data_IF_357687256939
#
_entry.id   IF_357687256939
#
_cell.length_a   1.000
_cell.length_b   1.000
_cell.length_c   1.000
_cell.angle_alpha   90.00
_cell.angle_beta   90.00
_cell.angle_gamma   90.00
#
_symmetry.space_group_name_H-M   'P 1'
#
loop_
_entity.id
_entity.type
_entity.pdbx_description
1 polymer ?
#
# COMPACT_ATOMS: atom_id res chain seq x y z
N UNK A 1 -1.82 24.72 31.11
CA UNK A 1 -1.12 24.21 31.31
C UNK A 1 -1.43 23.05 30.43
N UNK A 2 -1.15 22.89 28.92
CA UNK A 2 -1.72 21.74 28.01
C UNK A 2 -0.53 20.68 28.43
N UNK A 3 -1.78 19.40 28.88
CA UNK A 3 -1.00 18.25 28.98
C UNK A 3 -0.37 18.20 27.45
N UNK A 4 0.57 18.21 27.21
CA UNK A 4 1.10 17.54 25.84
C UNK A 4 1.31 16.24 26.59
N UNK A 5 0.24 15.26 25.81
CA UNK A 5 0.52 13.62 25.94
C UNK A 5 2.16 13.07 25.06
N UNK A 6 3.26 12.76 26.26
CA UNK A 6 3.92 12.40 25.56
C UNK A 6 3.68 11.48 24.47
N UNK A 7 4.35 11.24 23.77
CA UNK A 7 4.09 10.38 22.09
C UNK A 7 4.71 9.03 22.62
N UNK A 8 3.99 8.14 22.78
CA UNK A 8 4.05 6.90 22.77
C UNK A 8 5.90 6.16 22.14
N UNK A 9 6.17 5.99 22.48
CA UNK A 9 7.64 5.06 21.33
C UNK A 9 7.72 3.89 21.73
N UNK A 10 7.91 3.00 19.92
CA UNK A 10 7.79 1.86 19.73
C UNK A 10 9.11 1.49 19.94
N UNK A 11 9.00 -0.25 19.87
CA UNK A 11 10.35 -0.96 19.33
C UNK A 11 10.51 -1.93 17.93
N UNK A 12 11.24 -1.86 17.59
CA UNK A 12 11.11 -3.15 16.56
C UNK A 12 11.00 -4.80 16.97
N UNK A 13 10.65 -5.30 16.66
CA UNK A 13 10.13 -6.45 16.83
C UNK A 13 11.01 -7.71 16.76
N UNK A 14 11.60 -8.27 17.20
CA UNK A 14 12.87 -9.32 16.84
C UNK A 14 12.57 -10.49 17.86
N UNK A 15 12.30 -11.26 17.15
CA UNK A 15 12.37 -12.41 17.89
C UNK A 15 11.70 -12.47 19.29
N UNK A 16 10.31 -11.82 19.11
CA UNK A 16 9.34 -11.89 19.68
C UNK A 16 9.57 -10.37 21.26
N UNK A 17 10.74 -10.21 21.15
CA UNK A 17 11.12 -9.63 21.81
C UNK A 17 11.35 -7.74 21.49
N UNK A 18 11.22 -7.16 22.31
CA UNK A 18 11.34 -5.40 22.21
C UNK A 18 12.76 -4.89 21.73
N UNK A 19 12.95 -4.11 21.04
CA UNK A 19 14.59 -3.60 20.71
C UNK A 19 14.30 -2.31 20.23
N UNK A 20 15.10 -1.64 21.06
CA UNK A 20 15.15 -0.42 20.78
C UNK A 20 16.74 0.04 19.62
N UNK A 21 16.33 0.93 18.92
CA UNK A 21 17.59 1.60 18.63
C UNK A 21 18.00 2.97 18.96
N UNK A 22 19.43 3.05 18.21
CA UNK A 22 19.95 4.75 18.78
C UNK A 22 19.20 5.90 18.44
N UNK A 23 18.83 5.76 16.91
CA UNK A 23 17.73 6.63 16.19
C UNK A 23 16.33 6.29 15.72
N UNK A 24 15.79 7.64 16.11
CA UNK A 24 14.17 7.31 16.05
C UNK A 24 13.64 8.48 14.84
N UNK A 25 12.47 8.02 14.46
CA UNK A 25 12.00 8.83 13.35
C UNK A 25 10.52 9.22 14.25
N UNK A 26 9.30 9.90 13.82
CA UNK A 26 8.32 10.30 14.08
C UNK A 26 6.98 9.85 13.03
N UNK A 27 6.05 9.11 13.13
CA UNK A 27 5.02 9.36 12.54
C UNK A 27 3.96 10.39 13.43
N UNK A 28 3.45 11.17 12.04
CA UNK A 28 2.54 12.03 12.29
C UNK A 28 1.47 12.14 11.56
N UNK A 29 -0.13 12.48 12.26
CA UNK A 29 -1.05 12.64 11.90
C UNK A 29 -1.17 13.67 10.43
N UNK A 30 -1.51 12.97 9.36
CA UNK A 30 -1.25 13.69 7.66
C UNK A 30 -2.33 15.27 7.77
N UNK A 31 -3.80 14.53 9.02
CA UNK A 31 -4.40 16.11 8.66
C UNK A 31 -3.96 17.00 9.31
N UNK A 32 -3.41 16.86 10.77
CA UNK A 32 -2.35 17.71 11.31
C UNK A 32 -1.23 17.50 12.17
N UNK A 33 0.27 18.05 10.72
CA UNK A 33 0.99 17.44 11.70
C UNK A 33 1.60 17.99 12.73
N UNK A 34 1.11 18.73 13.58
CA UNK A 34 1.60 18.54 14.87
C UNK A 34 0.79 17.54 15.94
N UNK A 35 0.21 16.76 15.51
CA UNK A 35 -0.38 15.70 16.29
C UNK A 35 0.90 14.35 15.80
N UNK A 36 1.46 14.50 16.64
CA UNK A 36 2.37 12.78 16.50
C UNK A 36 2.00 11.55 17.13
N UNK A 37 1.39 11.08 16.14
CA UNK A 37 1.10 9.16 16.57
C UNK A 37 2.04 8.52 17.41
N UNK A 38 3.38 8.77 16.91
CA UNK A 38 4.10 7.89 17.80
C UNK A 38 5.76 7.69 17.29
N UNK A 39 6.61 7.66 17.89
CA UNK A 39 7.80 7.70 17.55
C UNK A 39 8.60 6.25 17.41
N UNK A 40 9.21 5.90 16.21
CA UNK A 40 9.62 4.65 16.07
C UNK A 40 11.31 4.59 15.78
N UNK A 41 11.43 3.07 16.24
CA UNK A 41 13.70 3.31 15.96
C UNK A 41 13.41 3.19 14.50
N UNK A 42 14.37 3.56 13.89
CA UNK A 42 15.25 3.23 13.02
C UNK A 42 16.33 1.70 13.37
N UNK A 43 15.95 0.72 12.68
CA UNK A 43 17.04 -0.34 12.58
C UNK A 43 17.74 -0.14 11.98
N UNK A 44 19.17 -0.33 12.84
CA UNK A 44 20.29 -0.70 12.15
C UNK A 44 20.62 -2.29 10.99
N UNK A 45 21.41 -2.19 10.55
CA UNK A 45 22.03 -3.64 9.56
C UNK A 45 22.14 -5.06 10.31
N UNK A 46 23.05 -4.31 11.62
CA UNK A 46 23.06 -5.43 12.30
C UNK A 46 21.81 -5.99 13.10
N UNK A 47 20.74 -5.31 13.54
CA UNK A 47 19.32 -5.39 13.74
C UNK A 47 18.39 -6.19 12.92
N UNK A 48 18.88 -5.72 11.75
CA UNK A 48 17.76 -6.34 10.32
C UNK A 48 18.73 -7.76 10.45
N UNK A 49 19.97 -8.27 10.09
CA UNK A 49 20.60 -9.24 10.45
C UNK A 49 19.90 -10.06 11.27
N UNK A 50 20.06 -9.74 12.56
CA UNK A 50 19.79 -10.46 13.33
C UNK A 50 18.15 -10.88 13.30
N UNK A 51 17.24 -9.85 13.25
CA UNK A 51 15.73 -10.33 12.57
C UNK A 51 15.87 -11.57 11.47
N UNK A 52 16.21 -11.45 10.45
CA UNK A 52 16.84 -12.17 9.92
C UNK A 52 17.11 -14.03 10.12
N UNK A 53 18.53 -13.67 11.16
CA UNK A 53 18.87 -14.96 11.26
C UNK A 53 18.06 -15.30 12.74
N UNK A 54 16.63 -14.77 13.22
CA UNK A 54 15.86 -15.21 14.33
C UNK A 54 15.10 -15.91 13.75
N UNK A 55 14.93 -15.13 11.96
CA UNK A 55 13.36 -15.85 11.07
C UNK A 55 14.37 -17.47 10.60
N UNK A 56 15.46 -17.06 10.65
CA UNK A 56 16.04 -18.61 10.21
C UNK A 56 15.85 -19.75 11.02
N UNK A 57 16.11 -19.44 12.03
CA UNK A 57 15.66 -20.43 13.51
C UNK A 57 14.07 -20.76 13.16
N UNK A 58 13.07 -19.70 13.75
CA UNK A 58 12.04 -19.85 13.54
C UNK A 58 11.48 -20.87 12.68
N UNK A 59 11.94 -20.54 11.68
CA UNK A 59 11.55 -21.38 9.97
C UNK A 59 11.09 -22.76 10.37
N UNK A 60 12.54 -23.27 11.17
CA UNK A 60 12.90 -24.75 11.09
C UNK A 60 11.73 -25.59 11.93
N UNK A 61 10.96 -24.72 12.88
CA UNK A 61 9.76 -25.50 13.42
C UNK A 61 8.26 -25.43 12.84
N UNK A 62 7.85 -23.93 11.86
CA UNK A 62 6.82 -23.50 11.64
C UNK A 62 6.85 -24.09 10.27
N UNK A 63 7.88 -23.95 9.58
CA UNK A 63 7.60 -25.15 8.37
C UNK A 63 7.36 -26.27 8.37
N UNK A 64 7.91 -27.25 9.62
CA UNK A 64 6.92 -28.95 9.87
C UNK A 64 5.39 -28.63 10.85
N UNK A 65 4.91 -27.06 10.89
CA UNK A 65 3.58 -27.38 11.71
C UNK A 65 2.73 -27.64 10.43
N UNK A 66 1.98 -28.85 10.62
CA UNK A 66 1.17 -29.06 9.36
C UNK A 66 -0.17 -27.62 9.05
N UNK A 67 0.17 -27.76 7.54
CA UNK A 67 -0.69 -26.58 6.48
C UNK A 67 -1.86 -26.49 7.28
N UNK A 68 -2.93 -27.44 7.73
CA UNK A 68 -4.25 -26.83 8.46
C UNK A 68 -3.99 -26.54 9.50
N UNK A 69 -3.10 -26.59 10.62
CA UNK A 69 -2.96 -25.77 11.75
C UNK A 69 -2.22 -24.99 11.72
N UNK A 70 -1.41 -24.44 10.75
CA UNK A 70 -1.23 -22.99 10.05
C UNK A 70 -2.96 -22.06 9.61
N UNK A 71 -3.25 -22.81 8.92
CA UNK A 71 -4.15 -21.95 8.28
C UNK A 71 -5.32 -21.60 9.63
N UNK A 72 -5.30 -22.67 10.42
CA UNK A 72 -6.37 -21.99 12.00
C UNK A 72 -5.87 -20.90 12.73
N UNK A 73 -4.35 -20.62 13.03
CA UNK A 73 -3.90 -19.54 13.22
C UNK A 73 -4.17 -18.55 12.40
N UNK A 74 -4.03 -18.61 10.81
CA UNK A 74 -5.02 -17.67 10.15
C UNK A 74 -6.10 -17.14 10.27
N UNK A 75 -7.20 -18.43 10.52
CA UNK A 75 -8.43 -18.19 11.16
C UNK A 75 -8.62 -17.01 12.45
N UNK A 76 -7.97 -17.35 13.05
CA UNK A 76 -7.64 -16.40 14.65
C UNK A 76 -7.32 -14.78 14.35
N UNK A 77 -6.49 -14.71 13.46
CA UNK A 77 -5.73 -12.94 12.42
C UNK A 77 -6.90 -12.61 12.25
N UNK A 78 -7.81 -13.53 11.21
CA UNK A 78 -9.02 -12.65 10.88
C UNK A 78 -9.89 -12.67 11.87
N UNK A 79 -10.33 -13.18 13.02
CA UNK A 79 -11.17 -12.77 13.85
C UNK A 79 -10.58 -11.75 14.88
N UNK A 80 -9.11 -11.63 15.24
CA UNK A 80 -8.75 -10.57 15.90
C UNK A 80 -9.19 -9.16 14.90
N UNK A 81 -9.08 -9.40 13.53
CA UNK A 81 -8.68 -8.01 12.91
C UNK A 81 -9.94 -7.84 12.94
N UNK A 82 -11.03 -8.42 12.95
CA UNK A 82 -12.82 -8.44 12.84
C UNK A 82 -12.59 -7.81 14.15
N UNK A 83 -12.40 -8.47 15.14
CA UNK A 83 -12.64 -7.38 16.63
C UNK A 83 -11.95 -6.00 16.55
N UNK A 84 -10.85 -5.66 16.20
CA UNK A 84 -10.33 -4.80 15.94
C UNK A 84 -10.66 -3.63 15.08
N UNK A 85 -11.30 -3.89 14.11
CA UNK A 85 -11.44 -3.43 13.01
C UNK A 85 -11.74 -1.50 13.55
N UNK A 86 -12.55 -0.99 14.07
CA UNK A 86 -12.68 -0.03 14.05
C UNK A 86 -11.83 0.78 14.98
N UNK A 87 -10.88 0.60 15.16
CA UNK A 87 -9.56 0.81 16.32
C UNK A 87 -8.66 1.07 15.30
N UNK A 88 -8.57 -0.03 14.61
CA UNK A 88 -7.27 -0.10 13.50
C UNK A 88 -7.83 1.21 12.13
N UNK A 89 -8.79 0.89 11.53
CA UNK A 89 -9.21 2.03 10.79
C UNK A 89 -9.42 3.54 10.95
N UNK A 90 -9.37 3.84 12.34
CA UNK A 90 -8.80 4.71 13.00
C UNK A 90 -7.50 5.61 13.17
N UNK A 91 -6.77 4.54 13.32
CA UNK A 91 -5.14 4.52 13.61
C UNK A 91 -4.63 4.71 11.81
N UNK A 92 -5.57 4.22 11.21
CA UNK A 92 -4.84 4.11 9.48
C UNK A 92 -5.00 5.16 9.05
N UNK A 93 -6.63 5.83 8.87
CA UNK A 93 -7.01 7.13 8.58
C UNK A 93 -6.34 8.30 9.15
N UNK A 94 -5.88 8.40 10.86
CA UNK A 94 -5.20 8.87 11.34
C UNK A 94 -3.88 9.12 10.85
N UNK A 95 -3.06 8.40 10.18
CA UNK A 95 -1.98 8.44 9.77
C UNK A 95 -1.36 8.07 8.23
N UNK A 96 -2.55 7.59 7.45
CA UNK A 96 -2.79 7.94 6.12
C UNK A 96 -3.32 9.30 5.86
N UNK A 97 -4.48 9.65 6.63
CA UNK A 97 -5.11 11.15 5.92
C UNK A 97 -6.29 10.31 4.96
N UNK A 98 -6.44 8.87 4.69
CA UNK A 98 -7.81 8.04 4.26
C UNK A 98 -9.09 8.48 4.63
N UNK A 99 -9.94 8.61 4.24
CA UNK A 99 -11.52 8.70 4.92
C UNK A 99 -11.35 7.29 5.71
N UNK A 100 -12.51 7.04 6.62
CA UNK A 100 -12.95 6.44 7.82
C UNK A 100 -13.41 5.33 7.43
N UNK A 101 -14.42 5.15 6.00
CA UNK A 101 -14.58 4.49 5.07
C UNK A 101 -14.05 3.66 4.48
N UNK A 102 -12.93 4.15 3.86
CA UNK A 102 -11.82 3.75 2.78
C UNK A 102 -10.85 2.73 4.05
N UNK A 103 -10.63 3.30 4.87
CA UNK A 103 -9.64 2.83 5.98
C UNK A 103 -10.45 1.89 7.01
N UNK A 104 -11.90 1.63 6.63
CA UNK A 104 -12.69 0.39 7.27
C UNK A 104 -12.74 -1.05 6.07
N UNK A 105 -12.26 -0.38 4.85
CA UNK A 105 -12.62 -0.79 3.08
C UNK A 105 -10.44 -1.57 3.58
N UNK A 106 -9.50 -1.02 3.93
CA UNK A 106 -8.38 -1.15 4.10
C UNK A 106 -8.26 -2.62 5.36
N UNK A 107 -9.14 -2.67 6.10
CA UNK A 107 -8.57 -3.22 7.43
C UNK A 107 -9.79 -4.55 6.72
N UNK A 108 -10.69 -4.52 6.03
CA UNK A 108 -11.61 -5.55 5.55
C UNK A 108 -10.90 -6.42 4.52
N UNK A 109 -10.32 -5.41 3.84
CA UNK A 109 -9.62 -6.85 2.81
C UNK A 109 -8.14 -7.23 3.70
N UNK A 110 -8.18 -6.82 4.76
CA UNK A 110 -6.80 -8.01 5.67
C UNK A 110 -8.09 -8.93 6.07
N UNK A 111 -9.34 -9.20 6.43
CA UNK A 111 -10.21 -9.93 7.08
C UNK A 111 -10.40 -11.05 5.76
N UNK A 112 -10.45 -10.04 5.08
CA UNK A 112 -10.99 -11.43 3.25
C UNK A 112 -9.69 -12.04 2.70
N UNK A 113 -8.71 -11.30 3.33
CA UNK A 113 -7.79 -12.38 2.64
C UNK A 113 -7.25 -13.90 4.16
N UNK A 114 -7.34 -13.22 5.28
CA UNK A 114 -7.35 -14.08 6.38
C UNK A 114 -8.27 -15.57 5.96
N UNK A 115 -9.65 -14.89 5.67
CA UNK A 115 -11.15 -16.23 5.21
C UNK A 115 -10.23 -16.46 4.12
N UNK A 116 -9.69 -16.03 3.05
CA UNK A 116 -9.55 -17.05 1.81
C UNK A 116 -8.72 -17.95 2.64
N UNK A 117 -7.17 -17.45 2.81
CA UNK A 117 -6.26 -17.91 3.56
C UNK A 117 -6.26 -19.00 4.37
N UNK A 118 -7.04 -19.29 5.04
CA UNK A 118 -7.46 -19.85 6.43
C UNK A 118 -7.72 -21.37 6.13
N UNK A 119 -8.69 -21.61 5.04
CA UNK A 119 -8.62 -22.69 4.15
C UNK A 119 -7.77 -23.25 3.05
N UNK A 120 -7.04 -22.58 2.36
CA UNK A 120 -5.50 -22.43 1.52
C UNK A 120 -4.85 -23.54 2.59
N UNK A 121 -4.80 -23.61 3.61
CA UNK A 121 -4.02 -24.58 4.27
C UNK A 121 -4.38 -25.78 4.01
N UNK A 122 -5.58 -25.93 3.90
CA UNK A 122 -6.00 -27.53 3.42
C UNK A 122 -6.13 -27.72 1.92
N UNK A 123 -5.76 -27.07 1.12
CA UNK A 123 -5.20 -27.17 -0.23
C UNK A 123 -4.14 -26.66 -0.60
N UNK A 124 -3.16 -27.36 0.07
CA UNK A 124 -1.52 -27.09 -0.21
C UNK A 124 -1.50 -28.83 -1.06
N UNK A 125 -1.94 -29.01 -1.56
CA UNK A 125 -1.63 -30.30 -2.22
C UNK A 125 -0.85 -30.58 -3.54
N UNK A 126 -0.29 -31.66 -4.00
CA UNK A 126 0.55 -31.86 -4.96
C UNK A 126 0.17 -32.18 -6.29
N UNK A 127 0.81 -32.96 -6.92
CA UNK A 127 -0.01 -34.02 -7.99
C UNK A 127 0.48 -35.31 -8.21
N UNK A 128 -0.37 -36.56 -8.43
CA UNK A 128 0.25 -37.40 -8.62
C UNK A 128 0.10 -37.96 -10.48
N UNK A 129 1.76 -37.79 -10.51
CA UNK A 129 2.06 -38.15 -12.40
C UNK A 129 2.35 -39.14 -12.43
N UNK A 130 1.91 -40.01 -13.53
CA UNK A 130 2.53 -41.61 -14.09
C UNK A 130 3.97 -41.08 -14.58
N UNK A 131 4.48 -42.59 -14.61
CA UNK A 131 5.60 -42.84 -15.21
C UNK A 131 5.88 -43.56 -16.29
N UNK A 132 6.71 -43.37 -17.41
CA UNK A 132 6.86 -44.26 -18.17
C UNK A 132 8.05 -45.57 -17.83
N UNK A 133 8.61 -45.66 -16.30
CA UNK A 133 9.51 -46.14 -15.98
C UNK A 133 8.79 -46.88 -15.40
N UNK A 134 8.82 -48.68 -15.18
CA UNK A 134 7.91 -49.26 -14.37
C UNK A 134 8.71 -49.42 -13.24
N UNK A 135 7.55 -49.76 -12.08
CA UNK A 135 8.00 -49.57 -10.87
C UNK A 135 8.45 -47.64 -9.94
N UNK A 136 7.89 -47.16 -10.80
CA UNK A 136 8.61 -45.86 -10.55
C UNK A 136 7.04 -44.88 -10.32
N UNK A 137 6.57 -44.30 -9.39
CA UNK A 137 5.56 -43.03 -8.94
C UNK A 137 6.86 -41.72 -9.30
N UNK A 138 5.58 -40.78 -9.36
CA UNK A 138 6.30 -39.37 -9.50
C UNK A 138 5.14 -38.44 -8.63
N UNK A 139 5.37 -37.81 -7.83
CA UNK A 139 4.61 -36.68 -7.24
C UNK A 139 5.34 -35.42 -7.19
N UNK A 140 4.85 -34.47 -6.27
CA UNK A 140 4.79 -33.31 -6.10
C UNK A 140 4.42 -32.88 -4.48
N UNK A 141 5.57 -31.80 -4.50
CA UNK A 141 5.10 -31.26 -3.15
C UNK A 141 5.17 -29.67 -3.02
N UNK A 142 4.67 -28.91 -2.60
CA UNK A 142 4.20 -27.76 -1.82
C UNK A 142 5.47 -27.76 -0.99
N UNK A 143 6.30 -26.53 -1.25
CA UNK A 143 7.67 -26.89 0.35
C UNK A 143 7.52 -25.05 0.42
N UNK A 144 7.80 -24.82 1.42
CA UNK A 144 8.09 -22.82 1.69
C UNK A 144 9.34 -23.31 1.46
N UNK A 145 9.40 -21.49 1.27
CA UNK A 145 10.95 -20.87 0.40
C UNK A 145 11.65 -20.81 1.88
N UNK A 146 11.55 -20.73 2.58
CA UNK A 146 12.54 -20.09 3.93
C UNK A 146 12.00 -18.60 4.53
N UNK A 147 13.09 -17.85 4.70
CA UNK A 147 12.81 -16.35 4.98
C UNK A 147 12.40 -15.77 4.25
N UNK A 148 11.05 -14.95 4.15
CA UNK A 148 10.50 -14.16 3.25
C UNK A 148 10.75 -12.50 3.99
N UNK A 149 11.42 -11.58 2.98
CA UNK A 149 11.76 -10.20 3.17
C UNK A 149 10.49 -9.81 2.84
N UNK A 150 10.06 -9.15 3.59
CA UNK A 150 9.18 -8.23 3.22
C UNK A 150 8.83 -6.05 3.21
N UNK A 151 8.43 -5.71 2.33
CA UNK A 151 8.85 -4.29 2.40
C UNK A 151 7.31 -3.32 1.66
N UNK A 152 6.71 -2.93 2.33
CA UNK A 152 4.95 -2.36 1.59
C UNK A 152 5.67 -0.64 1.87
N UNK A 153 4.55 -0.56 1.15
CA UNK A 153 4.20 0.91 1.34
C UNK A 153 2.73 1.73 2.42
N UNK A 154 2.54 2.53 2.32
CA UNK A 154 2.20 3.25 3.66
C UNK A 154 0.75 3.37 3.02
N UNK A 155 0.01 3.32 1.77
CA UNK A 155 -1.28 3.78 1.70
C UNK A 155 -2.39 3.00 2.12
N UNK A 156 -2.04 2.22 1.99
CA UNK A 156 -2.28 0.63 2.67
C UNK A 156 -2.05 -0.53 3.61
N UNK A 157 -1.43 0.21 4.71
CA UNK A 157 -0.71 -0.25 5.66
C UNK A 157 -1.59 -1.73 6.32
N UNK A 158 -2.94 -1.76 6.46
CA UNK A 158 -3.23 -3.24 6.40
C UNK A 158 -3.90 -4.07 5.54
N UNK A 159 -3.80 -3.73 4.63
CA UNK A 159 -4.15 -4.54 3.10
C UNK A 159 -3.41 -5.13 2.64
N UNK A 160 -2.93 -4.30 2.18
CA UNK A 160 -1.32 -4.35 1.29
C UNK A 160 -0.15 -5.77 2.29
N UNK A 161 0.12 -5.20 3.30
CA UNK A 161 0.74 -6.07 3.88
C UNK A 161 0.03 -7.61 4.22
N UNK A 162 -0.95 -7.64 4.50
CA UNK A 162 -2.00 -8.94 4.39
C UNK A 162 -2.06 -10.07 3.32
N UNK A 163 -1.60 -9.52 1.76
CA UNK A 163 -1.49 -10.29 0.78
C UNK A 163 0.22 -10.42 1.11
N UNK A 164 0.94 -10.41 1.56
CA UNK A 164 2.36 -10.60 1.40
C UNK A 164 2.30 -11.93 2.62
N UNK A 165 2.25 -11.50 4.27
CA UNK A 165 2.13 -12.02 5.34
C UNK A 165 1.12 -13.14 5.41
N UNK A 166 -0.12 -13.20 5.35
CA UNK A 166 -0.58 -14.11 5.56
C UNK A 166 -0.51 -15.30 4.54
N UNK A 167 -0.42 -15.16 2.90
CA UNK A 167 0.05 -16.28 2.24
C UNK A 167 1.56 -16.94 2.72
N UNK A 168 2.70 -15.89 2.93
CA UNK A 168 4.00 -16.18 3.49
C UNK A 168 3.82 -17.45 4.54
N UNK A 169 2.75 -16.95 5.70
CA UNK A 169 2.54 -17.68 7.12
C UNK A 169 2.10 -19.41 6.67
N UNK A 170 0.99 -19.01 5.98
CA UNK A 170 -0.26 -20.45 5.56
C UNK A 170 0.73 -21.26 4.73
N UNK A 171 2.00 -20.63 3.97
CA UNK A 171 2.61 -21.90 3.27
C UNK A 171 4.03 -22.39 4.34
N UNK A 172 4.21 -21.57 5.42
CA UNK A 172 5.20 -22.25 6.18
C UNK A 172 6.65 -21.33 6.26
N UNK A 173 6.32 -20.20 5.34
CA UNK A 173 7.74 -19.35 5.73
C UNK A 173 7.56 -18.81 6.86
N UNK A 174 8.99 -18.33 7.47
CA UNK A 174 9.16 -17.37 7.97
C UNK A 174 9.35 -15.62 7.40
N UNK A 175 9.10 -14.78 8.43
CA UNK A 175 9.11 -13.59 8.23
C UNK A 175 9.79 -12.15 8.85
N UNK A 176 10.62 -11.42 7.72
CA UNK A 176 11.34 -10.13 8.20
C UNK A 176 10.80 -9.17 7.75
N UNK A 177 9.87 -8.23 8.06
CA UNK A 177 8.78 -7.19 7.83
C UNK A 177 9.21 -5.89 8.18
N UNK A 178 9.79 -5.23 6.75
CA UNK A 178 9.70 -3.71 6.91
C UNK A 178 8.49 -2.87 6.41
N UNK A 179 7.36 -1.79 7.52
CA UNK A 179 6.70 -1.74 6.97
C UNK A 179 6.97 -0.20 6.86
N UNK A 180 5.76 0.30 5.52
CA UNK A 180 6.35 2.11 5.26
C UNK A 180 6.48 2.94 6.65
N UNK A 181 7.53 3.82 6.58
CA UNK A 181 7.86 4.50 7.48
C UNK A 181 6.36 5.55 8.01
N UNK A 182 5.94 5.73 6.61
CA UNK A 182 4.68 6.74 6.41
C UNK A 182 3.09 6.53 7.30
N UNK A 183 3.34 4.86 7.98
CA UNK A 183 2.20 4.61 8.40
C UNK A 183 2.70 3.34 9.56
N UNK A 184 3.81 3.47 10.33
CA UNK A 184 4.37 2.44 11.37
C UNK A 184 3.54 1.97 12.65
N UNK A 185 2.43 2.85 13.13
CA UNK A 185 1.54 2.16 13.81
C UNK A 185 0.57 1.82 13.83
N UNK A 186 0.17 1.30 12.29
CA UNK A 186 -0.68 1.20 11.72
C UNK A 186 -0.10 -0.55 11.81
N UNK A 187 1.03 -1.05 11.26
CA UNK A 187 1.97 -2.11 11.11
C UNK A 187 2.18 -2.26 12.57
N UNK A 188 2.68 -1.86 13.65
CA UNK A 188 2.45 -2.49 14.87
C UNK A 188 1.37 -2.70 15.59
N UNK A 189 0.35 -2.35 15.55
CA UNK A 189 -0.82 -2.94 15.22
C UNK A 189 -1.58 -4.40 15.47
N UNK A 190 -1.01 -4.21 13.69
CA UNK A 190 -1.31 -5.21 13.39
C UNK A 190 -0.36 -6.35 13.59
N UNK A 191 1.06 -6.20 13.25
CA UNK A 191 1.75 -7.76 13.89
C UNK A 191 1.54 -7.92 15.52
N UNK A 192 1.26 -7.02 16.21
CA UNK A 192 0.77 -7.84 17.74
C UNK A 192 -0.90 -8.34 17.66
N UNK A 193 -1.53 -8.08 16.62
CA UNK A 193 -3.01 -8.85 16.47
C UNK A 193 -2.60 -10.32 16.33
N UNK A 194 -0.83 -10.11 15.24
CA UNK A 194 -0.80 -11.54 14.58
C UNK A 194 0.09 -12.12 15.68
N UNK A 195 0.43 -11.93 16.37
CA UNK A 195 1.40 -12.46 17.62
C UNK A 195 0.37 -13.08 18.75
N UNK A 196 -0.54 -12.07 19.17
CA UNK A 196 -1.94 -12.75 19.98
C UNK A 196 -2.60 -13.61 19.51
N UNK A 197 -2.79 -13.96 17.86
CA UNK A 197 -3.24 -15.33 17.47
C UNK A 197 -2.64 -16.50 17.54
N UNK A 198 -1.54 -16.71 18.12
CA UNK A 198 -0.47 -17.69 18.31
C UNK A 198 0.46 -18.23 17.68
N UNK A 199 0.87 -17.05 16.38
CA UNK A 199 1.92 -17.07 15.73
C UNK A 199 3.46 -17.01 16.54
N UNK A 200 4.40 -17.87 16.50
CA UNK A 200 5.18 -18.55 17.36
C UNK A 200 6.13 -17.27 17.23
N UNK A 201 6.82 -17.29 18.68
CA UNK A 201 8.15 -15.90 18.22
C UNK A 201 8.96 -16.12 17.28
N UNK A 202 9.22 -15.06 16.75
CA UNK A 202 10.72 -15.29 15.67
C UNK A 202 10.17 -15.55 14.48
N UNK A 203 9.08 -16.21 14.10
CA UNK A 203 8.42 -15.92 12.95
C UNK A 203 7.63 -15.28 11.98
N UNK A 204 7.36 -14.06 12.71
CA UNK A 204 7.26 -12.62 11.77
C UNK A 204 8.17 -12.06 13.15
N UNK A 205 9.00 -10.92 12.55
CA UNK A 205 9.73 -9.74 13.07
C UNK A 205 9.80 -8.86 12.18
N UNK A 206 9.79 -7.51 12.93
CA UNK A 206 9.11 -6.37 12.14
C UNK A 206 10.45 -5.59 12.70
N UNK A 207 10.95 -4.65 11.49
CA UNK A 207 12.19 -3.53 11.48
C UNK A 207 11.65 -2.32 11.43
N UNK A 208 11.83 -1.29 11.83
CA UNK A 208 10.92 -0.01 11.39
C UNK A 208 12.55 0.94 10.82
N UNK A 209 12.49 1.77 9.92
CA UNK A 209 12.97 2.88 9.37
C UNK A 209 13.02 3.21 8.11
N UNK A 210 13.32 4.55 7.69
CA UNK A 210 12.43 4.97 6.26
C UNK A 210 13.92 5.69 5.64
N UNK A 211 13.86 6.12 4.21
CA UNK A 211 14.89 6.58 3.63
C UNK A 211 15.95 5.61 2.96
N UNK A 212 16.95 6.72 2.50
CA UNK A 212 17.88 5.89 1.82
C UNK A 212 19.19 5.41 2.85
N UNK A 213 19.69 4.05 2.48
CA UNK A 213 20.53 3.52 3.52
C UNK A 213 19.71 2.82 4.92
N UNK A 214 18.33 2.66 4.73
CA UNK A 214 17.38 2.23 5.99
C UNK A 214 17.48 0.75 6.05
N UNK A 215 16.37 0.47 7.01
CA UNK A 215 16.06 -0.61 7.18
C UNK A 215 15.74 -1.41 6.11
N UNK A 216 14.81 -0.82 5.14
CA UNK A 216 14.27 -1.42 3.80
C UNK A 216 15.71 -1.82 3.13
N UNK A 217 16.71 -0.95 2.58
CA UNK A 217 18.14 -0.97 2.46
C UNK A 217 18.56 -2.58 2.26
N UNK A 218 18.98 -2.32 3.96
CA UNK A 218 19.42 -3.45 4.53
C UNK A 218 18.99 -5.02 4.26
N UNK A 219 17.65 -5.05 4.71
CA UNK A 219 16.74 -6.48 4.36
C UNK A 219 16.59 -6.89 2.91
N UNK A 220 17.07 -5.48 1.78
CA UNK A 220 17.30 -6.34 0.43
C UNK A 220 18.63 -6.54 0.06
N UNK A 221 19.83 -6.17 1.02
CA UNK A 221 20.96 -6.39 0.70
C UNK A 221 21.07 -8.30 1.48
N UNK A 222 20.30 -8.40 2.21
CA UNK A 222 20.26 -10.24 3.02
C UNK A 222 20.08 -10.60 2.35
N UNK A 223 19.41 -10.60 1.04
CA UNK A 223 19.05 -11.53 0.02
C UNK A 223 20.99 -12.44 -0.74
N UNK A 224 21.99 -10.97 -0.78
CA UNK A 224 22.82 -11.67 -1.27
C UNK A 224 23.93 -12.27 -0.15
N UNK A 225 23.36 -12.18 1.38
CA UNK A 225 23.97 -13.10 2.54
C UNK A 225 23.65 -14.07 2.34
N UNK A 226 22.02 -14.43 1.37
CA UNK A 226 21.57 -15.76 1.86
C UNK A 226 20.45 -15.92 3.18
N UNK A 227 20.33 -15.02 3.73
CA UNK A 227 19.63 -14.69 5.06
C UNK A 227 18.15 -14.48 4.86
N UNK A 228 17.77 -14.12 3.28
CA UNK A 228 16.57 -13.73 2.68
C UNK A 228 16.26 -14.99 1.42
N UNK A 229 15.61 -15.41 1.51
CA UNK A 229 15.14 -16.50 0.32
C UNK A 229 13.99 -16.06 -0.87
N UNK A 230 13.04 -14.92 -0.76
CA UNK A 230 12.48 -14.36 -1.07
C UNK A 230 12.33 -12.82 -0.49
N UNK A 231 12.15 -12.22 -1.57
CA UNK A 231 11.55 -10.65 -1.48
C UNK A 231 10.23 -10.58 -2.20
N UNK A 232 9.07 -9.95 -1.08
CA UNK A 232 8.32 -9.22 -1.50
C UNK A 232 7.70 -7.96 -1.51
N UNK A 233 7.82 -7.24 -2.02
CA UNK A 233 8.07 -5.64 -2.24
C UNK A 233 6.73 -5.05 -2.81
N UNK A 234 6.14 -3.89 -2.16
CA UNK A 234 5.80 -2.88 -2.32
C UNK A 234 6.10 -1.43 -2.56
N UNK A 235 6.34 -0.95 -3.73
CA UNK A 235 6.45 0.65 -3.65
C UNK A 235 6.84 1.19 -5.24
N UNK A 236 7.74 1.87 -5.30
CA UNK A 236 8.07 2.52 -5.95
C UNK A 236 8.59 1.72 -7.42
N UNK A 237 8.57 2.20 -8.73
CA UNK A 237 8.93 1.44 -9.56
C UNK A 237 10.51 1.47 -10.19
N UNK A 238 11.22 2.60 -9.08
CA UNK A 238 12.64 2.68 -9.65
C UNK A 238 13.46 1.40 -8.85
N UNK A 239 12.88 1.67 -6.98
CA UNK A 239 13.82 0.40 -5.99
C UNK A 239 12.35 -0.94 -6.53
N UNK A 240 12.02 -0.97 -7.13
CA UNK A 240 11.36 -2.33 -7.23
C UNK A 240 12.16 -2.79 -8.62
N UNK A 241 12.71 -2.02 -9.41
CA UNK A 241 13.88 -2.48 -10.41
C UNK A 241 15.19 -2.76 -9.74
N UNK A 242 15.69 -2.31 -8.62
CA UNK A 242 16.97 -2.56 -7.39
C UNK A 242 16.42 -3.92 -7.21
N UNK A 243 15.40 -4.12 -6.28
CA UNK A 243 15.12 -5.45 -5.78
C UNK A 243 14.84 -6.37 -7.22
N UNK A 244 14.46 -5.67 -8.18
CA UNK A 244 14.51 -7.32 -9.30
C UNK A 244 15.87 -7.67 -9.77
N UNK A 245 17.02 -6.48 -9.67
CA UNK A 245 17.91 -6.67 -9.89
C UNK A 245 18.83 -7.38 -9.09
N UNK A 246 18.85 -7.50 -7.93
CA UNK A 246 19.50 -8.03 -6.72
C UNK A 246 19.02 -9.25 -6.85
N UNK A 247 17.72 -10.08 -6.87
CA UNK A 247 16.98 -11.14 -6.33
C UNK A 247 17.54 -11.95 -8.04
N UNK A 248 17.88 -11.09 -9.00
CA UNK A 248 18.03 -11.99 -10.13
C UNK A 248 19.31 -12.87 -10.22
N UNK A 249 20.39 -11.83 -9.54
CA UNK A 249 21.86 -12.53 -9.50
C UNK A 249 21.68 -13.72 -8.30
N UNK A 250 20.67 -13.62 -7.27
CA UNK A 250 20.60 -14.85 -6.50
C UNK A 250 19.90 -15.82 -6.66
N UNK A 251 19.12 -15.86 -8.31
CA UNK A 251 18.54 -16.74 -8.75
C UNK A 251 17.19 -16.64 -8.19
N UNK A 252 16.48 -15.85 -7.39
CA UNK A 252 15.06 -15.35 -6.68
C UNK A 252 13.94 -14.49 -7.75
N UNK A 253 12.90 -15.34 -7.77
CA UNK A 253 11.64 -14.74 -7.74
C UNK A 253 10.95 -13.83 -7.03
N UNK A 254 11.12 -12.21 -6.88
CA UNK A 254 10.96 -11.67 -6.34
C UNK A 254 9.33 -11.41 -6.37
N UNK A 255 7.89 -11.22 -5.92
CA UNK A 255 7.15 -10.45 -6.18
C UNK A 255 7.17 -9.03 -5.93
N UNK A 256 7.16 -8.21 -6.84
CA UNK A 256 6.75 -7.04 -6.92
C UNK A 256 5.62 -6.17 -7.62
N UNK A 257 5.03 -5.49 -6.50
CA UNK A 257 3.68 -4.74 -6.80
C UNK A 257 4.21 -3.25 -6.70
N UNK A 258 4.17 -2.50 -7.69
CA UNK A 258 4.52 -0.86 -7.97
C UNK A 258 3.54 -0.31 -8.75
N UNK A 259 4.10 1.08 -9.34
CA UNK A 259 3.30 1.83 -9.37
C UNK A 259 2.91 1.79 -10.96
N UNK A 260 1.68 2.93 -11.29
CA UNK A 260 1.79 2.31 -12.59
C UNK A 260 0.53 3.36 -13.43
N UNK A 261 0.30 3.68 -14.32
CA UNK A 261 -0.63 4.83 -14.83
C UNK A 261 -2.08 4.03 -15.71
N UNK A 262 -3.25 3.61 -14.92
CA UNK A 262 -4.00 3.00 -15.16
C UNK A 262 -5.13 3.70 -16.28
N UNK A 263 -5.29 3.31 -17.18
CA UNK A 263 -6.45 3.86 -18.27
C UNK A 263 -8.08 3.07 -17.52
N UNK A 264 -8.52 4.31 -17.88
CA UNK A 264 -10.15 4.06 -17.47
C UNK A 264 -11.06 4.37 -18.61
N UNK A 265 -11.34 3.32 -19.30
CA UNK A 265 -11.82 3.41 -20.58
C UNK A 265 -13.46 3.37 -21.00
N UNK A 266 -14.01 4.70 -21.75
CA UNK A 266 -15.27 4.59 -21.61
C UNK A 266 -15.40 5.08 -22.84
N UNK A 267 -16.37 3.79 -23.73
CA UNK A 267 -16.75 3.74 -25.10
C UNK A 267 -18.23 4.58 -25.30
N UNK A 268 -18.68 4.21 -26.60
CA UNK A 268 -19.61 5.07 -27.14
C UNK A 268 -21.03 4.57 -26.54
N UNK A 269 -21.12 3.31 -25.99
CA UNK A 269 -22.29 2.56 -25.70
C UNK A 269 -22.56 2.74 -24.08
N UNK A 270 -21.39 3.31 -23.48
CA UNK A 270 -21.23 3.19 -21.80
C UNK A 270 -22.63 3.68 -21.90
N UNK A 271 -23.23 3.61 -20.09
CA UNK A 271 -23.94 4.50 -19.27
C UNK A 271 -22.90 5.54 -18.86
N UNK A 272 -23.31 6.78 -19.16
CA UNK A 272 -22.51 7.94 -19.01
C UNK A 272 -22.91 7.93 -17.51
N UNK A 273 -23.95 8.22 -17.44
CA UNK A 273 -24.28 8.34 -15.45
C UNK A 273 -22.86 7.54 -14.57
N UNK A 274 -23.27 6.24 -14.74
CA UNK A 274 -22.82 5.20 -14.06
C UNK A 274 -20.60 5.66 -14.52
N UNK A 275 -20.35 6.15 -15.88
CA UNK A 275 -19.03 5.84 -15.88
C UNK A 275 -18.44 7.21 -15.43
N UNK A 276 -19.56 7.65 -15.08
CA UNK A 276 -18.49 9.54 -14.60
C UNK A 276 -18.54 9.09 -12.95
N UNK A 277 -19.47 8.63 -12.23
CA UNK A 277 -19.45 8.11 -10.87
C UNK A 277 -17.94 7.27 -10.20
N UNK A 278 -17.54 6.24 -11.43
CA UNK A 278 -16.66 5.51 -11.51
C UNK A 278 -15.25 5.88 -11.69
N UNK A 279 -15.51 7.25 -12.80
CA UNK A 279 -14.56 7.96 -12.82
C UNK A 279 -13.75 8.62 -11.83
N UNK A 280 -14.97 9.54 -10.96
CA UNK A 280 -14.51 10.58 -9.58
C UNK A 280 -14.24 9.23 -8.80
N UNK A 281 -14.80 8.26 -8.52
CA UNK A 281 -14.12 7.46 -7.11
C UNK A 281 -12.39 7.06 -7.86
N UNK A 282 -12.70 6.27 -8.52
CA UNK A 282 -11.49 5.58 -8.95
C UNK A 282 -9.94 6.75 -9.58
N UNK A 283 -10.03 7.79 -9.84
CA UNK A 283 -9.39 8.89 -10.16
C UNK A 283 -8.97 9.83 -8.94
N UNK A 284 -9.86 9.89 -7.67
CA UNK A 284 -10.09 11.26 -6.85
C UNK A 284 -10.11 10.42 -5.23
N UNK A 285 -10.38 8.74 -5.13
CA UNK A 285 -10.16 8.43 -3.99
C UNK A 285 -9.30 8.24 -3.69
N UNK A 286 -9.32 7.96 -2.08
CA UNK A 286 -8.22 8.27 -1.19
C UNK A 286 -6.95 9.14 -1.78
N UNK A 287 -7.39 10.37 -2.28
CA UNK A 287 -6.73 11.18 -3.29
C UNK A 287 -6.04 11.52 -4.22
N UNK A 288 -6.31 10.10 -5.21
CA UNK A 288 -5.51 9.62 -6.02
C UNK A 288 -4.26 8.77 -5.43
N UNK A 289 -3.98 8.43 -4.22
CA UNK A 289 -3.11 7.82 -3.73
C UNK A 289 -2.89 6.12 -3.94
N UNK A 290 -3.49 5.75 -4.58
CA UNK A 290 -3.46 4.27 -4.97
C UNK A 290 -2.79 4.12 -6.22
N UNK A 291 -2.01 2.62 -5.87
CA UNK A 291 -1.24 1.96 -7.38
C UNK A 291 -2.20 1.60 -8.39
N UNK A 292 -3.99 1.48 -7.80
CA UNK A 292 -5.14 1.63 -9.07
C UNK A 292 -5.61 2.69 -9.26
N UNK A 293 -5.45 3.62 -8.83
CA UNK A 293 -5.86 5.06 -9.29
C UNK A 293 -5.95 5.43 -11.01
N UNK A 294 -7.30 5.48 -11.21
CA UNK A 294 -7.06 5.96 -12.86
C UNK A 294 -6.44 6.98 -12.84
N UNK A 295 -5.30 7.12 -14.38
CA UNK A 295 -4.56 7.98 -14.43
C UNK A 295 -5.00 9.02 -15.50
N UNK A 296 -5.42 8.15 -16.73
CA UNK A 296 -6.11 8.47 -18.05
C UNK A 296 -7.34 8.19 -18.55
N UNK A 297 -8.60 9.07 -18.34
CA UNK A 297 -9.61 8.64 -18.58
C UNK A 297 -9.62 8.80 -20.39
N UNK A 298 -9.80 7.64 -20.87
CA UNK A 298 -9.40 7.34 -22.24
C UNK A 298 -11.10 7.45 -22.90
N UNK A 299 -11.70 8.38 -24.08
CA UNK A 299 -13.06 8.21 -24.23
C UNK A 299 -13.31 8.43 -25.31
N UNK A 300 -14.18 7.85 -25.93
CA UNK A 300 -14.30 7.38 -27.62
C UNK A 300 -15.31 8.80 -27.63
N UNK A 301 -14.53 9.46 -29.26
CA UNK A 301 -14.87 10.47 -29.64
C UNK A 301 -16.65 11.22 -29.74
N UNK A 302 -17.31 10.04 -30.18
CA UNK A 302 -18.66 10.69 -30.02
C UNK A 302 -19.70 11.14 -28.66
N UNK A 303 -19.09 10.10 -27.24
CA UNK A 303 -19.18 10.62 -26.08
C UNK A 303 -18.51 11.61 -25.50
N UNK A 304 -17.34 11.85 -25.64
CA UNK A 304 -16.35 12.63 -25.21
C UNK A 304 -17.19 14.18 -24.57
N UNK A 305 -17.39 15.00 -25.34
CA UNK A 305 -17.61 16.11 -24.58
C UNK A 305 -18.82 15.96 -23.84
N UNK A 306 -20.06 15.23 -23.87
CA UNK A 306 -20.80 14.86 -23.00
C UNK A 306 -20.16 14.66 -22.27
N UNK A 307 -19.01 13.96 -21.83
CA UNK A 307 -18.41 13.01 -20.64
C UNK A 307 -17.75 14.33 -19.99
N UNK A 308 -17.40 14.75 -20.67
CA UNK A 308 -16.60 15.46 -19.82
C UNK A 308 -17.08 16.70 -19.17
N UNK A 309 -18.41 17.54 -19.53
CA UNK A 309 -19.48 18.27 -19.30
C UNK A 309 -19.93 17.72 -17.51
N UNK A 310 -20.00 16.83 -17.65
CA UNK A 310 -20.75 15.71 -16.74
C UNK A 310 -19.88 15.50 -15.80
N UNK A 311 -18.64 14.87 -15.81
CA UNK A 311 -17.37 14.49 -15.14
C UNK A 311 -16.90 16.00 -14.40
N UNK A 312 -16.63 17.25 -14.95
CA UNK A 312 -16.49 18.41 -14.42
C UNK A 312 -17.28 18.89 -13.28
N UNK A 313 -18.21 18.75 -13.97
CA UNK A 313 -19.81 18.91 -12.61
C UNK A 313 -19.89 18.21 -11.61
N UNK A 314 -19.57 16.97 -12.04
CA UNK A 314 -18.83 16.37 -10.25
C UNK A 314 -18.09 16.10 -9.86
N UNK A 315 -16.53 16.99 -10.54
CA UNK A 315 -15.40 17.28 -9.81
C UNK A 315 -15.51 18.19 -8.69
N UNK A 316 -16.59 19.46 -9.39
CA UNK A 316 -16.65 20.46 -8.79
C UNK A 316 -17.63 20.06 -7.66
N UNK A 317 -18.23 19.28 -7.02
CA UNK A 317 -18.91 18.87 -6.28
C UNK A 317 -18.02 18.09 -5.28
N UNK A 318 -16.99 17.44 -5.58
CA UNK A 318 -15.82 16.76 -4.28
C UNK A 318 -15.86 17.54 -3.23
N UNK A 319 -16.14 16.76 -1.93
CA UNK A 319 -16.23 17.42 -0.52
C UNK A 319 -14.68 16.64 -0.25
N UNK A 320 -13.67 17.97 0.45
CA UNK A 320 -12.23 17.64 1.10
C UNK A 320 -12.27 17.84 2.34
N UNK A 321 -11.08 17.41 3.17
CA UNK A 321 -11.25 17.89 4.15
C UNK A 321 -10.89 16.87 5.47
N UNK A 322 -10.47 17.12 6.47
CA UNK A 322 -9.65 16.33 7.49
C UNK A 322 -11.11 14.81 8.23
N UNK A 323 -10.18 13.94 7.25
CA UNK A 323 -11.40 12.66 7.67
C UNK A 323 -11.63 12.19 8.94
N UNK A 324 -11.01 12.76 9.96
CA UNK A 324 -11.07 12.38 11.19
C UNK A 324 -11.84 13.65 12.32
N UNK A 325 -12.68 14.34 11.55
CA UNK A 325 -13.48 15.26 11.45
C UNK A 325 -14.82 15.27 10.95
N UNK A 326 -14.92 14.97 9.89
CA UNK A 326 -16.02 14.07 9.13
C UNK A 326 -15.71 12.95 8.06
N UNK A 327 -17.12 12.72 8.19
CA UNK A 327 -16.80 11.12 7.50
C UNK A 327 -17.24 11.37 6.13
N UNK A 328 -18.01 12.46 5.66
CA UNK A 328 -18.54 12.11 4.24
C UNK A 328 -17.85 13.56 3.48
N UNK A 329 -16.56 13.27 3.64
CA UNK A 329 -15.87 13.86 2.76
C UNK A 329 -15.35 12.29 1.68
N UNK A 330 -14.77 12.61 0.38
CA UNK A 330 -14.28 12.25 -0.89
C UNK A 330 -12.52 11.71 -0.50
N UNK A 331 -12.22 12.64 -0.10
CA UNK A 331 -11.04 12.37 0.12
C UNK A 331 -10.18 13.33 1.41
N UNK A 332 -9.31 12.97 1.69
CA UNK A 332 -8.21 13.78 3.08
C UNK A 332 -6.93 14.22 1.85
N UNK A 333 -5.98 14.35 3.40
CA UNK A 333 -4.50 15.33 2.10
C UNK A 333 -3.99 13.88 2.10
N UNK A 334 -2.27 14.66 1.16
CA UNK A 334 -1.72 13.80 1.04
C UNK A 334 -1.29 12.99 2.51
N UNK A 335 -0.48 11.82 1.98
CA UNK A 335 0.35 11.33 3.52
C UNK A 335 0.92 12.36 4.47
N UNK A 336 1.99 12.38 3.82
CA UNK A 336 3.11 13.62 4.06
C UNK A 336 3.49 15.03 3.07
N UNK A 337 4.49 15.95 3.12
CA UNK A 337 4.86 16.34 2.02
C UNK A 337 5.27 16.23 1.24
N UNK A 338 6.23 15.16 1.32
CA UNK A 338 7.22 14.15 0.52
C UNK A 338 6.08 13.89 -1.03
N UNK A 339 4.95 13.37 -0.45
CA UNK A 339 3.91 12.99 -1.15
C UNK A 339 3.60 14.10 -1.71
N UNK A 340 2.76 15.61 -1.45
CA UNK A 340 2.83 16.64 -1.52
C UNK A 340 3.59 17.15 -2.72
N UNK A 341 4.62 17.22 -2.43
CA UNK A 341 6.04 17.56 -3.72
C UNK A 341 5.87 17.02 -4.77
N UNK A 342 6.19 15.73 -4.62
CA UNK A 342 6.33 14.96 -5.91
C UNK A 342 5.14 14.67 -6.79
N UNK A 343 3.51 15.03 -6.32
CA UNK A 343 2.62 15.56 -6.92
C UNK A 343 2.83 16.76 -7.54
N UNK A 344 3.12 17.57 -6.81
CA UNK A 344 3.26 19.25 -7.27
C UNK A 344 3.99 19.58 -8.14
N UNK A 345 4.89 18.00 -8.76
CA UNK A 345 6.06 18.50 -9.97
C UNK A 345 4.99 18.32 -11.27
N UNK A 346 3.76 17.51 -10.98
CA UNK A 346 2.80 16.97 -12.58
C UNK A 346 2.92 18.65 -13.27
N UNK A 347 2.84 19.38 -12.63
CA UNK A 347 2.37 21.15 -13.29
C UNK A 347 2.89 21.63 -13.88
N UNK A 348 4.33 21.15 -13.56
CA UNK A 348 5.83 21.68 -14.74
C UNK A 348 5.54 20.69 -15.41
N UNK A 349 5.26 19.17 -15.71
CA UNK A 349 4.88 18.52 -16.58
C UNK A 349 4.19 18.68 -17.93
N UNK A 350 2.61 19.22 -17.42
CA UNK A 350 1.65 19.47 -18.03
C UNK A 350 2.09 20.60 -18.82
N UNK A 351 2.34 21.61 -18.32
CA UNK A 351 2.86 23.01 -18.76
C UNK A 351 3.76 22.29 -20.50
N UNK A 352 4.77 21.77 -19.78
CA UNK A 352 6.04 21.47 -20.80
C UNK A 352 5.47 20.70 -21.77
N UNK A 353 4.34 20.15 -21.45
CA UNK A 353 4.00 18.70 -22.20
C UNK A 353 3.00 19.46 -23.31
N UNK A 354 2.86 21.10 -22.99
CA UNK A 354 1.62 21.66 -23.34
C UNK A 354 -0.34 21.25 -23.21
N UNK A 355 -0.09 20.28 -21.80
CA UNK A 355 -1.41 19.66 -21.59
C UNK A 355 -2.02 21.42 -21.57
N UNK A 356 -3.52 21.34 -21.43
CA UNK A 356 -4.75 22.05 -20.62
C UNK A 356 -5.51 21.86 -19.50
N UNK A 357 -4.85 22.67 -18.61
CA UNK A 357 -5.48 22.55 -17.30
C UNK A 357 -6.73 23.16 -17.64
N UNK A 358 -7.60 21.79 -17.48
CA UNK A 358 -9.32 22.05 -16.95
C UNK A 358 -9.86 22.61 -15.86
N UNK A 359 -9.45 22.04 -14.53
CA UNK A 359 -9.65 22.42 -13.38
C UNK A 359 -8.54 21.86 -12.52
N UNK A 360 -8.49 22.72 -11.15
CA UNK A 360 -7.94 22.64 -9.85
C UNK A 360 -6.58 23.04 -10.23
N UNK A 361 -5.66 23.86 -9.29
CA UNK A 361 -4.14 23.87 -9.10
C UNK A 361 -4.11 24.23 -7.83
N UNK A 362 -2.93 23.26 -8.02
CA UNK A 362 -2.02 23.25 -6.34
C UNK A 362 -2.12 23.27 -5.12
N UNK A 363 -1.89 23.21 -4.28
CA UNK A 363 -2.31 23.16 -2.67
C UNK A 363 -3.59 23.92 -2.26
N UNK A 364 -4.27 23.27 -0.93
CA UNK A 364 -5.69 23.88 -0.83
C UNK A 364 -5.12 24.63 1.24
N UNK A 365 -5.12 25.69 0.67
CA UNK A 365 -4.95 26.93 1.80
C UNK A 365 -5.49 27.81 2.74
N UNK A 366 -5.94 27.94 3.36
CA UNK A 366 -6.99 29.03 4.00
C UNK A 366 -7.46 30.33 3.30
N UNK A 367 -6.36 30.59 2.36
CA UNK A 367 -6.51 31.88 1.40
C UNK A 367 -6.94 31.16 0.18
N UNK A 368 -7.02 29.33 -0.47
CA UNK A 368 -7.98 29.12 -1.29
C UNK A 368 -7.76 27.56 -0.86
N UNK A 369 -9.13 27.77 -0.63
CA UNK A 369 -9.97 26.55 -0.56
C UNK A 369 -11.43 26.39 -1.49
N UNK A 370 -11.83 25.26 -1.22
CA UNK A 370 -13.10 24.44 -1.95
C UNK A 370 -14.03 24.81 -0.93
N UNK A 371 -15.54 25.77 -1.30
CA UNK A 371 -16.91 25.75 -0.50
C UNK A 371 -16.89 24.72 0.03
N UNK A 372 -17.18 24.66 1.19
CA UNK A 372 -17.77 23.00 2.09
C UNK A 372 -15.72 22.34 2.31
N UNK A 373 -14.88 23.08 2.21
CA UNK A 373 -14.00 22.55 3.24
C UNK A 373 -13.85 22.38 4.44
N UNK A 374 -13.69 20.91 4.59
CA UNK A 374 -14.14 20.79 6.27
C UNK A 374 -12.44 20.38 7.35
N UNK A 375 -11.72 21.47 8.58
CA UNK A 375 -10.95 20.98 9.03
C UNK A 375 -9.82 22.66 8.90
N UNK A 376 -8.75 21.97 9.52
CA UNK A 376 -7.15 23.17 9.04
C UNK A 376 -6.51 22.82 7.67
N UNK A 377 -7.04 23.66 6.53
CA UNK A 377 -6.32 22.75 5.38
C UNK A 377 -4.43 23.37 5.50
N UNK A 378 -4.07 24.08 6.82
CA UNK A 378 -3.02 24.41 6.85
C UNK A 378 -2.05 23.36 7.64
N UNK A 379 -2.74 22.79 8.45
CA UNK A 379 -2.50 21.84 9.45
C UNK A 379 -2.06 20.72 8.97
N UNK A 380 -2.02 20.19 7.41
CA UNK A 380 -2.09 19.06 6.53
C UNK A 380 -1.66 19.79 4.94
N UNK A 381 -1.08 18.32 4.34
CA UNK A 381 -1.44 18.72 2.74
C UNK A 381 -2.19 18.22 1.76
N UNK A 382 -3.27 19.14 1.43
CA UNK A 382 -4.35 19.36 0.89
C UNK A 382 -4.25 19.31 -0.54
N UNK A 383 -4.25 19.26 -1.77
CA UNK A 383 -4.70 19.22 -3.21
C UNK A 383 -5.64 19.23 -3.65
N UNK A 384 -6.02 20.68 -4.74
CA UNK A 384 -6.97 20.36 -5.56
C UNK A 384 -7.15 18.69 -6.14
N UNK A 385 -8.40 18.50 -6.76
CA UNK A 385 -8.84 17.26 -7.79
C UNK A 385 -8.41 18.35 -8.99
N UNK A 386 -7.34 17.78 -9.63
CA UNK A 386 -6.94 18.61 -10.94
C UNK A 386 -7.53 17.46 -12.30
N UNK A 387 -7.58 18.28 -13.14
CA UNK A 387 -8.24 17.67 -14.57
C UNK A 387 -7.47 18.39 -15.67
N UNK A 388 -6.87 17.15 -16.22
CA UNK A 388 -6.10 18.02 -17.73
C UNK A 388 -6.74 17.72 -19.01
N UNK A 389 -6.43 18.09 -19.91
CA UNK A 389 -7.14 17.82 -21.24
C UNK A 389 -5.83 18.17 -22.39
N UNK A 390 -6.21 17.72 -23.48
CA UNK A 390 -5.30 17.88 -24.55
C UNK A 390 -3.48 16.80 -24.11
N UNK A 391 -3.60 15.70 -23.58
CA UNK A 391 -2.47 14.75 -23.22
C UNK A 391 -2.57 13.67 -23.90
N UNK A 392 -1.62 13.33 -24.51
CA UNK A 392 -0.94 12.24 -24.95
C UNK A 392 -0.23 11.22 -25.28
N UNK A 393 -0.08 10.25 -26.03
CA UNK A 393 0.93 8.89 -25.53
C UNK A 393 2.85 9.25 -25.47
N UNK A 394 2.60 10.14 -26.20
CA UNK A 394 4.14 11.06 -26.09
C UNK A 394 4.57 11.82 -24.77
N UNK A 395 3.65 12.18 -24.26
CA UNK A 395 3.80 13.00 -23.27
C UNK A 395 4.25 12.05 -21.44
N UNK A 396 4.92 13.10 -20.85
CA UNK A 396 5.17 12.54 -19.27
C UNK A 396 3.89 12.19 -18.83
N UNK A 397 3.20 13.30 -18.25
CA UNK A 397 1.81 13.72 -18.02
C UNK A 397 1.21 12.07 -18.60
N UNK A 398 1.00 11.78 -19.40
CA UNK A 398 0.58 10.64 -19.91
C UNK A 398 1.31 9.39 -19.27
N UNK A 399 2.43 8.99 -19.37
CA UNK A 399 3.09 7.99 -18.65
C UNK A 399 3.30 7.51 -17.90
N UNK A 400 3.99 8.59 -17.05
CA UNK A 400 3.84 8.65 -15.54
C UNK A 400 3.45 8.74 -14.78
N UNK A 401 3.59 7.91 -13.63
CA UNK A 401 2.36 7.67 -12.31
C UNK A 401 2.74 9.23 -11.67
N UNK A 402 1.47 9.91 -11.15
CA UNK A 402 1.52 11.06 -10.57
C UNK A 402 0.94 10.71 -8.86
N UNK A 403 0.55 9.99 -9.06
CA UNK A 403 0.06 9.47 -7.25
C UNK A 403 -0.62 10.53 -6.56
N UNK A 404 -0.93 11.00 -6.86
CA UNK A 404 -2.32 12.04 -6.31
C UNK A 404 -3.66 12.39 -7.30
N UNK A 405 -4.50 13.06 -6.47
CA UNK A 405 -5.72 13.61 -7.32
C UNK A 405 -5.65 14.35 -8.26
N UNK A 406 -5.05 13.58 -9.60
CA UNK A 406 -4.85 14.18 -10.80
C UNK A 406 -5.21 13.27 -11.87
N UNK A 407 -5.82 13.58 -13.06
CA UNK A 407 -6.73 12.62 -13.74
C UNK A 407 -6.20 13.70 -15.35
N UNK A 408 -6.30 12.89 -16.46
CA UNK A 408 -6.35 13.57 -17.79
C UNK A 408 -7.08 12.60 -18.68
N UNK A 409 -7.89 13.66 -19.41
CA UNK A 409 -9.03 13.17 -20.11
C UNK A 409 -8.12 13.31 -21.60
N UNK A 410 -8.34 11.92 -22.36
CA UNK A 410 -7.74 11.53 -23.46
C UNK A 410 -9.11 11.05 -24.20
N UNK A 411 -9.04 11.70 -25.45
CA UNK A 411 -9.56 11.47 -26.76
C UNK A 411 -9.57 10.79 -27.92
N UNK A 412 -10.26 9.38 -28.08
CA UNK A 412 -9.91 8.46 -28.99
C UNK A 412 -10.93 8.38 -30.02
N UNK A 413 -10.52 7.33 -31.34
CA UNK A 413 -11.83 7.69 -31.94
C UNK A 413 -12.02 5.79 -32.54
N UNK A 414 -12.90 4.86 -31.11
CA UNK A 414 -12.90 3.64 -31.31
C UNK A 414 -11.96 2.73 -30.49
N UNK A 415 -12.57 1.74 -30.28
CA UNK A 415 -11.98 1.08 -29.71
C UNK A 415 -10.37 0.81 -29.81
N UNK A 416 -10.02 0.62 -31.28
CA UNK A 416 -8.77 0.19 -31.38
C UNK A 416 -7.85 0.88 -31.40
N UNK A 417 -7.91 2.37 -31.44
CA UNK A 417 -7.19 3.60 -30.80
C UNK A 417 -7.30 3.41 -29.21
N UNK A 418 -7.95 3.57 -28.66
CA UNK A 418 -7.99 3.28 -27.20
C UNK A 418 -7.00 2.05 -26.27
#
# INVERSE_FOLDING_TARGET
>A
MSDVAIARTYPNLIGGEEVTSPNTFESRNSSNLQDVVGVFPEATKDQVRQACEVAQEAFKSWSRTPAPIRGNVIGLIGQALTREKEALSKLVSREMGKTLKEARGDVQEAIDTCEFFQSEGRRLYGQTVPSEMPNKELMTYRRPLGVVGIVTAGNFPIAVPSWKIIPALVTGNAIVWKPSEDAPASAYAFVKLIQAAGVPKGVINVVFGGGKDSAGQHLIEMMDEGLVNKMAFTGSTAVGREVGAIAGRNLQHPTLELGGKNPFVVMRDADLENAVQGAIFSSFGTGGQRCTSAGNLIIDAPVYEEFKERFLAEVRKIRIGDPGKVEDVLYGPFINERFYKRWAEHYEWGKADGATLLYGEGRITGDSQPEGFEGDPDAGFYGWPTVWENVGPGMRQFQDEIFGPTINLVKVDGIDEA
#
